data_IF_505110597239
#
_entry.id   IF_505110597239
#
_cell.length_a   1.000
_cell.length_b   1.000
_cell.length_c   1.000
_cell.angle_alpha   90.00
_cell.angle_beta   90.00
_cell.angle_gamma   90.00
#
_symmetry.space_group_name_H-M   'P 1'
#
loop_
_entity.id
_entity.type
_entity.pdbx_description
1 polymer ?
2 polymer ?
3 non-polymer ?
4 non-polymer ?
5 non-polymer ?
6 non-polymer ?
7 water ?
#
# COMPACT_ATOMS: atom_id res chain seq x y z
N UNK A 1 6.49 -3.90 -12.57
CA UNK A 1 5.18 -4.00 -13.19
C UNK A 1 5.34 -4.45 -14.63
N UNK A 2 4.65 -5.55 -14.96
CA UNK A 2 4.56 -6.16 -16.28
C UNK A 2 3.20 -5.71 -16.85
N UNK A 3 3.18 -5.24 -18.09
CA UNK A 3 1.94 -4.83 -18.75
C UNK A 3 1.31 -3.52 -18.33
N UNK A 4 2.02 -2.70 -17.57
CA UNK A 4 1.53 -1.41 -17.12
C UNK A 4 1.90 -0.28 -18.05
N UNK A 5 1.95 0.94 -17.52
CA UNK A 5 2.31 2.14 -18.24
C UNK A 5 3.14 2.99 -17.29
N UNK A 6 3.81 4.04 -17.79
CA UNK A 6 4.57 4.92 -16.90
C UNK A 6 3.55 5.75 -16.13
N UNK A 7 3.72 5.82 -14.78
CA UNK A 7 2.89 6.64 -13.92
C UNK A 7 3.33 8.06 -14.22
N UNK A 8 2.47 8.94 -14.76
CA UNK A 8 2.90 10.33 -15.02
C UNK A 8 3.42 10.97 -13.72
N UNK A 9 4.60 11.63 -13.80
CA UNK A 9 5.31 12.26 -12.68
C UNK A 9 4.32 12.99 -11.76
N UNK A 10 4.26 12.55 -10.49
CA UNK A 10 3.41 13.10 -9.44
C UNK A 10 2.02 12.49 -9.32
N UNK A 11 1.68 11.46 -10.13
CA UNK A 11 0.34 10.85 -10.03
C UNK A 11 0.32 9.63 -9.06
N UNK A 12 1.49 9.18 -8.59
CA UNK A 12 1.64 8.13 -7.57
C UNK A 12 2.48 8.84 -6.47
N UNK A 13 1.96 9.92 -5.82
CA UNK A 13 2.83 10.72 -4.94
C UNK A 13 3.18 10.11 -3.58
N UNK A 14 2.46 9.06 -3.19
CA UNK A 14 2.64 8.28 -1.95
C UNK A 14 3.60 7.10 -2.12
N UNK A 15 3.99 6.78 -3.36
CA UNK A 15 4.95 5.72 -3.64
C UNK A 15 6.30 6.01 -2.98
N UNK A 16 6.85 4.99 -2.30
CA UNK A 16 8.18 5.04 -1.67
C UNK A 16 9.10 4.08 -2.41
N UNK A 17 10.36 4.45 -2.52
CA UNK A 17 11.44 3.62 -3.04
C UNK A 17 12.35 3.35 -1.83
N UNK A 18 12.53 2.09 -1.50
CA UNK A 18 13.40 1.68 -0.40
C UNK A 18 14.76 1.24 -0.94
N UNK A 19 15.81 1.79 -0.37
CA UNK A 19 17.18 1.54 -0.79
C UNK A 19 17.99 0.97 0.37
N UNK A 20 19.00 0.18 0.03
CA UNK A 20 19.92 -0.38 1.01
C UNK A 20 21.31 -0.27 0.39
N UNK A 21 22.19 0.57 0.97
CA UNK A 21 23.52 0.85 0.41
C UNK A 21 23.42 1.53 -0.99
N UNK A 22 22.33 2.27 -1.24
CA UNK A 22 22.08 2.96 -2.50
C UNK A 22 21.40 2.10 -3.55
N UNK A 23 21.26 0.79 -3.27
CA UNK A 23 20.67 -0.17 -4.19
C UNK A 23 19.19 -0.34 -3.93
N UNK A 24 18.44 -0.54 -5.01
CA UNK A 24 17.00 -0.75 -5.05
C UNK A 24 16.65 -1.97 -4.22
N UNK A 25 15.78 -1.80 -3.23
CA UNK A 25 15.37 -2.89 -2.35
C UNK A 25 13.92 -3.29 -2.59
N UNK A 26 13.02 -2.34 -2.41
CA UNK A 26 11.57 -2.54 -2.40
C UNK A 26 10.86 -1.25 -2.62
N UNK A 27 9.54 -1.35 -2.70
CA UNK A 27 8.63 -0.22 -2.69
C UNK A 27 8.05 -0.08 -1.30
N UNK A 28 7.25 0.97 -1.13
CA UNK A 28 6.53 1.26 0.10
C UNK A 28 5.44 2.26 -0.16
N UNK A 29 4.58 2.51 0.84
CA UNK A 29 3.49 3.51 0.75
C UNK A 29 3.58 4.46 1.93
N UNK A 30 3.54 5.77 1.64
CA UNK A 30 3.55 6.80 2.68
C UNK A 30 2.11 6.94 3.19
N UNK A 31 1.88 6.88 4.53
CA UNK A 31 0.52 6.99 5.06
C UNK A 31 0.32 8.30 5.85
N UNK A 32 1.43 8.99 6.20
CA UNK A 32 1.51 10.32 6.83
C UNK A 32 2.96 10.87 6.68
N UNK A 33 3.37 11.94 7.37
CA UNK A 33 4.73 12.50 7.19
C UNK A 33 5.88 11.65 7.71
N UNK A 34 5.63 10.69 8.62
CA UNK A 34 6.74 9.92 9.18
C UNK A 34 6.58 8.40 9.04
N UNK A 35 5.44 7.89 8.60
CA UNK A 35 5.27 6.44 8.47
C UNK A 35 5.07 5.96 7.06
N UNK A 36 5.74 4.84 6.76
CA UNK A 36 5.72 4.14 5.48
C UNK A 36 5.32 2.70 5.78
N UNK A 37 4.42 2.12 4.95
CA UNK A 37 4.07 0.70 5.10
C UNK A 37 4.65 -0.05 3.88
N UNK A 38 5.34 -1.16 4.18
CA UNK A 38 5.98 -1.98 3.16
C UNK A 38 5.70 -3.47 3.48
N UNK A 39 6.52 -4.40 2.94
CA UNK A 39 6.37 -5.83 3.23
C UNK A 39 7.46 -6.31 4.14
N UNK A 40 7.15 -7.20 5.09
CA UNK A 40 8.10 -7.79 6.01
C UNK A 40 9.22 -8.56 5.25
N UNK A 41 8.89 -9.26 4.13
CA UNK A 41 9.86 -10.07 3.39
C UNK A 41 11.00 -9.25 2.77
N UNK A 42 10.80 -7.93 2.58
CA UNK A 42 11.80 -6.97 2.08
C UNK A 42 13.01 -6.88 3.00
N UNK A 43 12.84 -7.20 4.28
CA UNK A 43 13.91 -7.02 5.26
C UNK A 43 14.55 -8.32 5.74
N UNK A 44 14.23 -9.46 5.07
CA UNK A 44 14.74 -10.79 5.43
C UNK A 44 16.28 -10.95 5.38
N UNK A 45 16.91 -10.35 4.38
CA UNK A 45 18.36 -10.49 4.18
C UNK A 45 19.15 -9.25 4.60
N UNK A 46 18.53 -8.34 5.38
CA UNK A 46 19.21 -7.12 5.80
C UNK A 46 20.21 -7.37 6.93
N UNK A 47 21.44 -6.87 6.79
CA UNK A 47 22.47 -6.91 7.84
C UNK A 47 22.89 -5.50 8.19
N UNK A 48 22.80 -4.58 7.20
CA UNK A 48 23.16 -3.16 7.30
C UNK A 48 21.93 -2.25 7.51
N UNK A 49 21.30 -2.34 8.71
CA UNK A 49 20.09 -1.58 9.10
C UNK A 49 20.28 -0.06 9.09
N UNK A 50 21.52 0.43 9.20
CA UNK A 50 21.81 1.87 9.19
C UNK A 50 21.94 2.47 7.80
N UNK A 51 21.91 1.61 6.76
CA UNK A 51 22.02 1.98 5.34
C UNK A 51 20.70 1.90 4.56
N UNK A 52 19.55 1.76 5.30
CA UNK A 52 18.19 1.70 4.79
C UNK A 52 17.70 3.11 4.57
N UNK A 53 17.34 3.44 3.32
CA UNK A 53 16.88 4.80 2.96
C UNK A 53 15.51 4.70 2.34
N UNK A 54 14.63 5.68 2.63
CA UNK A 54 13.33 5.78 1.97
C UNK A 54 13.37 7.06 1.11
N UNK A 55 13.03 6.91 -0.16
CA UNK A 55 12.98 8.01 -1.10
C UNK A 55 11.53 8.28 -1.50
N UNK A 56 11.08 9.52 -1.23
CA UNK A 56 9.76 10.06 -1.56
C UNK A 56 9.92 11.02 -2.74
N UNK A 57 8.87 11.14 -3.56
CA UNK A 57 8.86 12.06 -4.70
C UNK A 57 9.70 11.59 -5.86
N UNK A 58 10.09 10.31 -5.82
CA UNK A 58 10.88 9.67 -6.86
C UNK A 58 10.00 9.32 -8.10
N UNK A 59 10.59 9.36 -9.30
CA UNK A 59 9.94 9.03 -10.59
C UNK A 59 10.97 8.33 -11.53
N UNK A 60 12.02 9.10 -11.93
CA UNK A 60 13.09 8.67 -12.82
C UNK A 60 14.39 8.41 -12.06
N UNK A 61 14.80 7.13 -12.03
CA UNK A 61 16.01 6.72 -11.30
C UNK A 61 17.35 7.23 -11.88
N UNK A 62 17.34 7.76 -13.10
CA UNK A 62 18.58 8.20 -13.72
C UNK A 62 18.90 9.70 -13.49
N UNK A 63 17.86 10.49 -13.17
CA UNK A 63 17.94 11.94 -13.00
C UNK A 63 17.44 12.42 -11.64
N UNK A 64 18.11 13.44 -11.11
CA UNK A 64 17.68 14.14 -9.91
C UNK A 64 17.02 15.44 -10.39
N UNK A 65 15.71 15.63 -10.07
CA UNK A 65 15.02 16.85 -10.51
C UNK A 65 14.71 17.80 -9.35
N UNK A 66 15.02 17.39 -8.12
CA UNK A 66 14.80 18.21 -6.94
C UNK A 66 13.53 17.90 -6.15
N UNK A 67 12.62 17.10 -6.70
CA UNK A 67 11.39 16.71 -5.99
C UNK A 67 11.62 15.50 -5.09
N UNK A 68 12.80 14.84 -5.21
CA UNK A 68 13.16 13.67 -4.38
C UNK A 68 13.46 14.11 -2.96
N UNK A 69 13.06 13.29 -1.98
CA UNK A 69 13.31 13.53 -0.55
C UNK A 69 13.75 12.20 0.05
N UNK A 70 14.97 12.16 0.60
CA UNK A 70 15.58 10.97 1.22
C UNK A 70 15.54 11.08 2.72
N UNK A 71 15.20 9.98 3.38
CA UNK A 71 15.10 9.88 4.82
C UNK A 71 15.65 8.54 5.25
N UNK A 72 16.32 8.52 6.39
CA UNK A 72 16.81 7.29 6.98
C UNK A 72 15.63 6.60 7.63
N UNK A 73 15.57 5.27 7.52
CA UNK A 73 14.52 4.48 8.16
C UNK A 73 15.06 4.24 9.54
N UNK A 74 14.41 4.85 10.54
CA UNK A 74 14.83 4.80 11.95
C UNK A 74 14.35 3.53 12.69
N UNK A 75 13.26 2.90 12.20
CA UNK A 75 12.62 1.74 12.79
C UNK A 75 11.81 0.92 11.76
N UNK A 76 11.95 -0.41 11.80
CA UNK A 76 11.24 -1.39 10.97
C UNK A 76 10.46 -2.26 11.95
N UNK A 77 9.10 -2.20 11.87
CA UNK A 77 8.21 -2.93 12.78
C UNK A 77 7.48 -4.01 12.01
N UNK A 78 7.67 -5.24 12.46
CA UNK A 78 7.17 -6.43 11.83
C UNK A 78 6.30 -7.24 12.82
N UNK A 79 5.20 -7.89 12.37
CA UNK A 79 4.37 -8.66 13.32
C UNK A 79 5.07 -9.91 13.86
N UNK A 80 4.75 -10.26 15.11
CA UNK A 80 5.30 -11.45 15.78
C UNK A 80 4.96 -12.71 15.02
N UNK A 81 3.85 -12.71 14.31
CA UNK A 81 3.38 -13.85 13.53
C UNK A 81 4.10 -14.06 12.20
N UNK A 82 4.82 -13.06 11.70
CA UNK A 82 5.54 -13.18 10.45
C UNK A 82 6.80 -14.00 10.65
N UNK A 83 7.00 -15.04 9.78
CA UNK A 83 8.18 -15.92 9.83
C UNK A 83 9.07 -15.69 8.60
N UNK A 84 10.35 -15.31 8.74
CA UNK A 84 11.21 -15.14 7.53
C UNK A 84 11.26 -16.35 6.64
N UNK A 85 11.23 -16.13 5.33
CA UNK A 85 11.25 -17.20 4.34
C UNK A 85 9.88 -17.76 4.00
N UNK A 86 8.82 -17.21 4.65
CA UNK A 86 7.42 -17.61 4.43
C UNK A 86 6.62 -16.40 3.89
N UNK A 87 5.32 -16.63 3.60
CA UNK A 87 4.40 -15.68 2.95
C UNK A 87 3.40 -14.94 3.85
N UNK A 88 2.92 -15.59 4.90
CA UNK A 88 1.86 -15.03 5.77
C UNK A 88 2.34 -13.82 6.60
N UNK A 89 1.40 -12.91 6.93
CA UNK A 89 1.62 -11.69 7.74
C UNK A 89 2.73 -10.77 7.15
N UNK A 90 2.70 -10.57 5.82
CA UNK A 90 3.72 -9.81 5.07
C UNK A 90 3.52 -8.31 5.10
N UNK A 91 3.88 -7.69 6.24
CA UNK A 91 3.71 -6.26 6.42
C UNK A 91 4.82 -5.69 7.30
N UNK A 92 5.22 -4.47 7.03
CA UNK A 92 6.23 -3.79 7.83
C UNK A 92 5.79 -2.35 7.97
N UNK A 93 5.95 -1.79 9.17
CA UNK A 93 5.70 -0.39 9.48
C UNK A 93 7.05 0.29 9.74
N UNK A 94 7.38 1.28 8.91
CA UNK A 94 8.63 2.03 8.92
C UNK A 94 8.42 3.42 9.39
N UNK A 95 9.23 3.85 10.38
CA UNK A 95 9.27 5.19 10.97
C UNK A 95 10.49 5.86 10.35
N UNK A 96 10.25 7.00 9.68
CA UNK A 96 11.30 7.82 9.07
C UNK A 96 12.03 8.58 10.18
N UNK A 97 13.34 8.81 10.03
CA UNK A 97 14.14 9.47 11.08
C UNK A 97 13.66 10.92 11.32
N UNK A 98 13.18 11.55 10.25
CA UNK A 98 12.60 12.87 10.30
C UNK A 98 11.48 12.95 9.27
N UNK A 99 10.42 13.76 9.51
CA UNK A 99 9.29 13.76 8.56
C UNK A 99 9.66 14.19 7.16
N UNK A 100 8.88 13.73 6.16
CA UNK A 100 9.00 14.21 4.78
C UNK A 100 8.17 15.51 4.71
N UNK A 101 8.47 16.39 3.74
CA UNK A 101 7.73 17.62 3.51
C UNK A 101 6.68 17.34 2.41
N UNK A 102 5.39 17.51 2.77
CA UNK A 102 4.29 17.33 1.82
C UNK A 102 4.36 18.47 0.77
N UNK A 103 4.34 18.07 -0.50
CA UNK A 103 4.45 18.93 -1.71
C UNK A 103 3.54 18.26 -2.74
N UNK A 104 3.47 18.83 -3.97
CA UNK A 104 2.65 18.27 -5.05
C UNK A 104 3.11 16.89 -5.46
N UNK A 105 4.37 16.54 -5.11
CA UNK A 105 5.00 15.28 -5.51
C UNK A 105 5.12 14.24 -4.40
N UNK A 106 4.80 14.63 -3.14
CA UNK A 106 4.87 13.81 -1.91
C UNK A 106 3.57 14.01 -1.09
N UNK A 107 2.66 13.05 -1.21
CA UNK A 107 1.36 13.09 -0.53
C UNK A 107 1.05 11.72 0.07
N UNK A 108 0.60 11.57 1.35
CA UNK A 108 0.28 10.23 1.84
C UNK A 108 -0.95 9.61 1.21
N UNK A 109 -1.01 8.26 1.22
CA UNK A 109 -2.16 7.50 0.80
C UNK A 109 -2.92 7.27 2.12
N UNK A 110 -4.26 7.43 2.14
CA UNK A 110 -5.07 7.22 3.35
C UNK A 110 -5.06 5.77 3.82
N UNK A 111 -4.67 5.54 5.09
CA UNK A 111 -4.83 4.25 5.74
C UNK A 111 -6.32 4.25 6.20
N UNK A 112 -7.18 3.41 5.61
CA UNK A 112 -8.60 3.49 5.95
C UNK A 112 -8.90 2.80 7.26
N UNK A 113 -10.16 2.92 7.72
CA UNK A 113 -10.67 2.20 8.88
C UNK A 113 -10.98 0.78 8.43
N UNK A 114 -10.84 -0.21 9.33
CA UNK A 114 -11.10 -1.62 9.03
C UNK A 114 -12.48 -1.88 8.41
N UNK A 115 -13.53 -1.40 9.10
CA UNK A 115 -14.94 -1.54 8.74
C UNK A 115 -15.14 -1.06 7.31
N UNK A 116 -14.83 0.22 7.05
CA UNK A 116 -14.91 0.82 5.73
C UNK A 116 -14.17 -0.02 4.69
N UNK A 117 -12.93 -0.45 5.02
CA UNK A 117 -12.10 -1.23 4.11
C UNK A 117 -12.69 -2.59 3.77
N UNK A 118 -13.20 -3.33 4.78
CA UNK A 118 -13.80 -4.66 4.60
C UNK A 118 -15.17 -4.63 3.93
N UNK A 119 -16.03 -3.67 4.31
CA UNK A 119 -17.38 -3.68 3.79
C UNK A 119 -17.62 -2.75 2.59
N UNK A 120 -16.64 -1.93 2.18
CA UNK A 120 -16.82 -1.03 1.04
C UNK A 120 -15.67 -1.18 0.04
N UNK A 121 -14.42 -0.96 0.52
CA UNK A 121 -13.21 -1.02 -0.34
C UNK A 121 -12.96 -2.37 -0.96
N UNK A 122 -13.15 -3.46 -0.18
CA UNK A 122 -12.97 -4.85 -0.62
C UNK A 122 -13.82 -5.24 -1.86
N UNK A 123 -14.78 -4.40 -2.22
CA UNK A 123 -15.72 -4.62 -3.32
C UNK A 123 -15.49 -3.67 -4.49
N UNK A 124 -14.47 -2.81 -4.42
CA UNK A 124 -14.09 -2.00 -5.57
C UNK A 124 -13.23 -3.01 -6.39
N UNK A 125 -13.65 -3.34 -7.62
CA UNK A 125 -13.00 -4.36 -8.44
C UNK A 125 -11.54 -4.03 -8.77
N UNK A 126 -11.31 -2.87 -9.38
CA UNK A 126 -10.01 -2.40 -9.85
C UNK A 126 -9.27 -1.51 -8.86
N UNK A 127 -7.92 -1.64 -8.85
CA UNK A 127 -6.99 -0.90 -8.00
C UNK A 127 -5.65 -0.76 -8.71
N UNK A 128 -4.87 0.27 -8.33
CA UNK A 128 -3.58 0.56 -8.93
C UNK A 128 -2.44 -0.03 -8.15
N UNK A 129 -1.53 -0.69 -8.87
CA UNK A 129 -0.34 -1.33 -8.31
C UNK A 129 0.84 -0.69 -9.01
N UNK A 130 1.83 -0.27 -8.24
CA UNK A 130 2.95 0.51 -8.75
C UNK A 130 4.33 0.16 -8.20
N UNK A 131 5.35 0.51 -8.96
CA UNK A 131 6.74 0.27 -8.60
C UNK A 131 7.73 0.35 -9.74
N UNK A 132 9.03 0.22 -9.39
CA UNK A 132 10.18 0.24 -10.30
C UNK A 132 10.73 -1.19 -10.48
N UNK A 133 9.86 -2.20 -10.34
CA UNK A 133 10.21 -3.60 -10.52
C UNK A 133 10.48 -3.95 -11.97
N UNK A 134 10.74 -5.24 -12.22
CA UNK A 134 11.05 -5.75 -13.56
C UNK A 134 9.88 -5.63 -14.50
N UNK A 135 10.19 -5.31 -15.75
CA UNK A 135 9.17 -5.09 -16.75
C UNK A 135 8.64 -6.40 -17.32
N UNK A 136 9.39 -7.50 -17.08
CA UNK A 136 9.05 -8.87 -17.47
C UNK A 136 9.64 -9.83 -16.46
N UNK A 137 9.14 -11.10 -16.48
CA UNK A 137 9.70 -12.19 -15.69
C UNK A 137 11.10 -12.47 -16.30
N UNK A 138 12.15 -12.39 -15.44
CA UNK A 138 13.58 -12.54 -15.77
C UNK A 138 14.06 -11.38 -16.69
N UNK A 139 13.47 -10.21 -16.49
CA UNK A 139 13.77 -8.99 -17.21
C UNK A 139 14.37 -7.91 -16.33
N UNK A 140 14.72 -6.79 -16.96
CA UNK A 140 15.31 -5.62 -16.32
C UNK A 140 14.22 -4.80 -15.65
N UNK A 141 14.59 -4.17 -14.52
CA UNK A 141 13.73 -3.30 -13.72
C UNK A 141 13.59 -1.96 -14.43
N UNK A 142 12.46 -1.26 -14.18
CA UNK A 142 12.15 0.04 -14.79
C UNK A 142 12.97 1.21 -14.24
N UNK A 143 13.32 2.20 -15.09
CA UNK A 143 13.98 3.44 -14.67
C UNK A 143 12.92 4.49 -14.31
N UNK A 144 11.67 4.32 -14.84
CA UNK A 144 10.53 5.20 -14.54
C UNK A 144 9.44 4.46 -13.79
N UNK A 145 8.80 5.13 -12.83
CA UNK A 145 7.72 4.55 -12.04
C UNK A 145 6.56 4.01 -12.91
N UNK A 146 6.25 2.71 -12.79
CA UNK A 146 5.19 2.08 -13.58
C UNK A 146 3.96 1.80 -12.72
N UNK A 147 2.76 1.90 -13.32
CA UNK A 147 1.49 1.69 -12.67
C UNK A 147 0.62 0.71 -13.48
N UNK A 148 -0.11 -0.18 -12.78
CA UNK A 148 -1.03 -1.13 -13.38
C UNK A 148 -2.39 -1.22 -12.65
N UNK A 149 -3.48 -1.22 -13.42
CA UNK A 149 -4.85 -1.42 -12.90
C UNK A 149 -5.11 -2.93 -12.88
N UNK A 150 -5.43 -3.49 -11.72
CA UNK A 150 -5.68 -4.93 -11.56
C UNK A 150 -7.02 -5.25 -10.90
N UNK A 151 -7.76 -6.27 -11.35
CA UNK A 151 -9.01 -6.63 -10.67
C UNK A 151 -8.77 -7.57 -9.48
N UNK A 152 -9.53 -7.37 -8.39
CA UNK A 152 -9.46 -8.16 -7.18
C UNK A 152 -10.44 -9.29 -7.34
N UNK A 153 -10.03 -10.49 -6.85
CA UNK A 153 -10.81 -11.71 -6.86
C UNK A 153 -11.13 -12.12 -5.45
N UNK A 154 -12.27 -12.80 -5.25
CA UNK A 154 -12.61 -13.41 -3.97
C UNK A 154 -11.74 -14.67 -3.95
N UNK A 155 -11.17 -15.00 -2.77
CA UNK A 155 -10.20 -16.10 -2.62
C UNK A 155 -10.74 -17.42 -3.21
N UNK A 156 -12.04 -17.75 -3.02
CA UNK A 156 -12.62 -18.97 -3.60
C UNK A 156 -12.41 -18.99 -5.13
N UNK A 157 -12.70 -17.85 -5.83
CA UNK A 157 -12.52 -17.67 -7.27
C UNK A 157 -11.04 -17.80 -7.68
N UNK A 158 -10.13 -17.14 -6.92
CA UNK A 158 -8.68 -17.19 -7.16
C UNK A 158 -8.21 -18.65 -7.21
N UNK A 159 -8.58 -19.43 -6.17
CA UNK A 159 -8.23 -20.85 -6.00
C UNK A 159 -8.79 -21.75 -7.10
N UNK A 160 -10.01 -21.43 -7.62
CA UNK A 160 -10.67 -22.12 -8.72
C UNK A 160 -10.01 -21.79 -10.06
N UNK A 161 -9.77 -20.50 -10.32
CA UNK A 161 -9.14 -20.02 -11.56
C UNK A 161 -7.66 -20.35 -11.68
N UNK A 162 -6.98 -20.64 -10.55
CA UNK A 162 -5.56 -20.94 -10.59
C UNK A 162 -5.26 -22.39 -10.96
N UNK A 163 -4.09 -22.60 -11.60
CA UNK A 163 -3.57 -23.90 -12.00
C UNK A 163 -2.94 -24.56 -10.77
N UNK A 164 -3.52 -25.72 -10.35
CA UNK A 164 -3.11 -26.48 -9.17
C UNK A 164 -1.62 -26.88 -9.20
N UNK A 165 -0.78 -26.02 -8.58
CA UNK A 165 0.68 -26.19 -8.47
C UNK A 165 1.04 -26.63 -7.03
N UNK A 166 1.94 -27.63 -6.92
CA UNK A 166 2.41 -28.18 -5.65
C UNK A 166 3.39 -27.25 -4.94
N UNK A 167 3.51 -27.42 -3.60
CA UNK A 167 4.37 -26.63 -2.69
C UNK A 167 3.96 -25.13 -2.66
N UNK A 168 2.93 -24.73 -3.48
CA UNK A 168 2.40 -23.37 -3.59
C UNK A 168 1.70 -22.97 -2.29
N UNK A 169 2.14 -21.89 -1.59
CA UNK A 169 1.50 -21.52 -0.33
C UNK A 169 0.00 -21.28 -0.42
N UNK A 170 -0.70 -21.50 0.70
CA UNK A 170 -2.15 -21.30 0.87
C UNK A 170 -2.46 -19.80 0.84
N UNK A 171 -3.66 -19.43 0.36
CA UNK A 171 -4.09 -18.05 0.42
C UNK A 171 -4.89 -17.91 1.70
N UNK A 172 -4.29 -17.22 2.67
CA UNK A 172 -4.83 -17.03 4.00
C UNK A 172 -5.80 -15.89 4.05
N UNK A 173 -6.36 -15.61 5.23
CA UNK A 173 -7.29 -14.50 5.40
C UNK A 173 -6.54 -13.15 5.51
N UNK A 174 -5.19 -13.20 5.51
CA UNK A 174 -4.30 -12.05 5.60
C UNK A 174 -3.74 -11.69 4.24
N UNK A 175 -4.30 -12.30 3.18
CA UNK A 175 -3.91 -12.11 1.79
C UNK A 175 -5.14 -11.99 0.88
N UNK A 176 -4.90 -11.51 -0.34
CA UNK A 176 -5.90 -11.50 -1.41
C UNK A 176 -5.23 -11.58 -2.75
N UNK A 177 -5.97 -12.07 -3.75
CA UNK A 177 -5.50 -12.19 -5.12
C UNK A 177 -5.99 -11.01 -5.91
N UNK A 178 -5.18 -10.57 -6.83
CA UNK A 178 -5.52 -9.51 -7.76
C UNK A 178 -4.63 -9.71 -8.99
N UNK A 179 -5.15 -9.33 -10.16
CA UNK A 179 -4.37 -9.48 -11.39
C UNK A 179 -5.05 -10.27 -12.49
N UNK A 180 -4.23 -10.84 -13.36
CA UNK A 180 -4.62 -11.58 -14.56
C UNK A 180 -3.89 -12.91 -14.62
N UNK A 181 -4.60 -13.94 -15.10
CA UNK A 181 -4.09 -15.29 -15.27
C UNK A 181 -3.56 -15.59 -16.70
N UNK A 182 -3.54 -14.61 -17.63
CA UNK A 182 -3.16 -14.84 -19.02
C UNK A 182 -1.67 -14.56 -19.39
N UNK A 183 -0.85 -14.28 -18.38
CA UNK A 183 0.57 -13.99 -18.56
C UNK A 183 0.89 -12.62 -19.12
N UNK A 184 -0.10 -11.71 -19.17
CA UNK A 184 0.08 -10.36 -19.73
C UNK A 184 0.40 -9.20 -18.77
N UNK A 185 -0.15 -9.21 -17.54
CA UNK A 185 -0.04 -8.08 -16.61
C UNK A 185 0.09 -8.54 -15.17
N UNK A 186 1.05 -7.98 -14.45
CA UNK A 186 1.26 -8.36 -13.05
C UNK A 186 2.18 -7.36 -12.36
N UNK A 187 2.33 -7.57 -11.04
CA UNK A 187 3.33 -6.88 -10.24
C UNK A 187 4.50 -7.90 -10.19
N UNK A 188 5.68 -7.49 -9.73
CA UNK A 188 6.81 -8.42 -9.68
C UNK A 188 7.56 -8.29 -8.39
N UNK A 189 8.58 -9.15 -8.18
CA UNK A 189 9.38 -9.16 -6.96
C UNK A 189 9.95 -7.81 -6.59
N UNK A 190 10.37 -7.01 -7.57
CA UNK A 190 10.98 -5.70 -7.37
C UNK A 190 10.00 -4.63 -6.94
N UNK A 191 8.68 -4.90 -7.14
CA UNK A 191 7.58 -4.04 -6.75
C UNK A 191 7.11 -4.37 -5.31
N UNK A 192 7.68 -5.44 -4.70
CA UNK A 192 7.42 -5.91 -3.33
C UNK A 192 7.36 -4.76 -2.35
N UNK A 193 6.35 -4.80 -1.49
CA UNK A 193 6.09 -3.77 -0.47
C UNK A 193 5.34 -2.55 -0.97
N UNK A 194 5.19 -2.42 -2.29
CA UNK A 194 4.52 -1.30 -2.93
C UNK A 194 3.01 -1.26 -2.73
N UNK A 195 2.37 -0.10 -3.03
CA UNK A 195 0.91 -0.01 -2.81
C UNK A 195 0.03 -0.73 -3.83
N UNK A 196 -1.15 -1.11 -3.36
CA UNK A 196 -2.31 -1.58 -4.07
C UNK A 196 -3.31 -0.52 -3.54
N UNK A 197 -3.55 0.53 -4.37
CA UNK A 197 -4.36 1.72 -4.06
C UNK A 197 -5.77 1.66 -4.66
N UNK A 198 -6.79 1.90 -3.82
CA UNK A 198 -8.20 1.84 -4.19
C UNK A 198 -8.88 3.21 -4.18
N UNK A 199 -9.61 3.50 -5.24
CA UNK A 199 -10.34 4.75 -5.39
C UNK A 199 -11.77 4.61 -4.88
N UNK A 200 -12.18 5.52 -4.03
CA UNK A 200 -13.52 5.56 -3.49
C UNK A 200 -13.98 6.97 -3.24
N UNK A 201 -14.95 7.40 -4.05
CA UNK A 201 -15.60 8.70 -3.98
C UNK A 201 -14.61 9.88 -3.89
N UNK A 202 -13.68 9.90 -4.85
CA UNK A 202 -12.71 10.98 -5.03
C UNK A 202 -11.40 10.92 -4.26
N UNK A 203 -11.22 9.92 -3.39
CA UNK A 203 -10.01 9.76 -2.57
C UNK A 203 -9.44 8.34 -2.71
N UNK A 204 -8.08 8.20 -2.64
CA UNK A 204 -7.38 6.91 -2.71
C UNK A 204 -7.02 6.34 -1.33
N UNK A 205 -7.08 5.00 -1.20
CA UNK A 205 -6.84 4.26 0.05
C UNK A 205 -5.92 3.07 -0.11
N UNK A 206 -5.20 2.74 0.99
CA UNK A 206 -4.35 1.55 1.05
C UNK A 206 -5.13 0.30 1.37
N UNK A 207 -5.30 -0.61 0.37
CA UNK A 207 -5.99 -1.90 0.55
C UNK A 207 -5.04 -3.12 0.58
N UNK A 208 -3.89 -3.04 -0.08
CA UNK A 208 -2.99 -4.20 -0.16
C UNK A 208 -1.53 -3.84 -0.33
N UNK A 209 -0.64 -4.81 -0.10
CA UNK A 209 0.80 -4.62 -0.25
C UNK A 209 1.30 -5.71 -1.21
N UNK A 210 2.13 -5.35 -2.21
CA UNK A 210 2.74 -6.30 -3.18
C UNK A 210 3.56 -7.27 -2.34
N UNK A 211 3.10 -8.53 -2.27
CA UNK A 211 3.67 -9.58 -1.41
C UNK A 211 4.36 -10.74 -2.16
N UNK A 212 3.61 -11.61 -2.85
CA UNK A 212 4.19 -12.78 -3.53
C UNK A 212 3.35 -13.36 -4.68
N UNK A 213 3.87 -14.40 -5.31
CA UNK A 213 3.23 -15.14 -6.39
C UNK A 213 4.04 -16.33 -6.83
N UNK A 214 3.69 -16.89 -8.01
CA UNK A 214 4.31 -18.09 -8.62
C UNK A 214 5.06 -17.74 -9.91
N UNK A 215 5.80 -16.65 -9.88
CA UNK A 215 6.53 -16.10 -11.00
C UNK A 215 5.71 -14.93 -11.52
N UNK A 216 6.39 -13.86 -11.94
CA UNK A 216 5.75 -12.66 -12.45
C UNK A 216 5.11 -12.91 -13.79
N UNK A 217 3.80 -12.60 -13.89
CA UNK A 217 2.99 -12.77 -15.09
C UNK A 217 3.02 -14.23 -15.66
N UNK A 218 2.87 -15.22 -14.76
CA UNK A 218 2.80 -16.66 -15.04
C UNK A 218 1.35 -16.94 -15.44
N UNK A 219 1.12 -17.74 -16.53
CA UNK A 219 -0.24 -18.05 -16.96
C UNK A 219 -0.84 -19.05 -15.98
N UNK A 220 -2.08 -18.79 -15.62
CA UNK A 220 -2.85 -19.59 -14.67
C UNK A 220 -2.63 -19.15 -13.23
N UNK A 221 -1.93 -18.02 -13.02
CA UNK A 221 -1.60 -17.54 -11.69
C UNK A 221 -1.78 -16.05 -11.51
N UNK A 222 -2.27 -15.64 -10.33
CA UNK A 222 -2.48 -14.24 -9.98
C UNK A 222 -1.43 -13.78 -8.96
N UNK A 223 -1.33 -12.46 -8.77
CA UNK A 223 -0.47 -11.83 -7.77
C UNK A 223 -1.16 -11.89 -6.43
N UNK A 224 -0.40 -12.08 -5.35
CA UNK A 224 -0.92 -12.18 -4.00
C UNK A 224 -0.44 -10.95 -3.21
N UNK A 225 -1.40 -10.31 -2.50
CA UNK A 225 -1.25 -9.06 -1.75
C UNK A 225 -1.67 -9.22 -0.30
N UNK A 226 -0.94 -8.56 0.61
CA UNK A 226 -1.24 -8.57 2.03
C UNK A 226 -2.54 -7.80 2.24
N UNK A 227 -3.55 -8.40 2.89
CA UNK A 227 -4.84 -7.77 3.18
C UNK A 227 -4.63 -6.81 4.34
N UNK A 228 -4.40 -5.53 4.01
CA UNK A 228 -4.11 -4.43 4.93
C UNK A 228 -5.23 -4.22 5.97
N UNK A 229 -6.52 -4.42 5.60
CA UNK A 229 -7.65 -4.21 6.54
C UNK A 229 -7.48 -4.99 7.85
N UNK A 230 -6.78 -6.13 7.80
CA UNK A 230 -6.51 -6.99 8.95
C UNK A 230 -5.55 -6.37 9.93
N UNK A 231 -4.77 -5.35 9.48
CA UNK A 231 -3.68 -4.72 10.24
C UNK A 231 -3.90 -3.29 10.67
N UNK A 232 -5.11 -2.73 10.46
CA UNK A 232 -5.44 -1.34 10.80
C UNK A 232 -5.16 -1.03 12.28
N UNK A 233 -5.75 -1.80 13.22
CA UNK A 233 -5.59 -1.59 14.68
C UNK A 233 -4.14 -1.73 15.08
N UNK A 234 -3.45 -2.76 14.53
CA UNK A 234 -2.03 -3.05 14.75
C UNK A 234 -1.15 -1.82 14.34
N UNK A 235 -1.41 -1.23 13.17
CA UNK A 235 -0.66 -0.04 12.67
C UNK A 235 -0.91 1.20 13.51
N UNK A 236 -2.18 1.49 13.79
CA UNK A 236 -2.64 2.63 14.57
C UNK A 236 -2.05 2.62 15.96
N UNK A 237 -2.07 1.44 16.64
CA UNK A 237 -1.53 1.30 17.99
C UNK A 237 -0.06 1.65 18.01
N UNK A 238 0.70 1.16 17.01
CA UNK A 238 2.13 1.43 16.87
C UNK A 238 2.46 2.89 16.51
N UNK A 239 1.63 3.53 15.66
CA UNK A 239 1.89 4.93 15.30
C UNK A 239 1.67 5.85 16.51
N UNK A 240 0.96 5.35 17.54
CA UNK A 240 0.73 6.09 18.78
C UNK A 240 1.83 5.78 19.81
N UNK A 241 2.83 4.95 19.45
CA UNK A 241 3.91 4.52 20.33
C UNK A 241 5.15 5.34 20.19
N UNK A 242 5.90 5.41 21.29
CA UNK A 242 7.19 6.08 21.32
C UNK A 242 8.28 5.23 20.66
N UNK A 243 9.20 5.84 19.87
CA UNK A 243 10.33 5.05 19.32
C UNK A 243 11.09 4.28 20.41
N UNK A 244 11.63 3.11 20.02
CA UNK A 244 12.42 2.26 20.90
C UNK A 244 13.80 2.10 20.27
N UNK A 245 14.90 1.98 21.07
CA UNK A 245 16.23 1.79 20.45
C UNK A 245 16.29 0.50 19.59
N UNK A 246 17.16 0.51 18.59
CA UNK A 246 17.28 -0.60 17.64
C UNK A 246 16.38 -0.40 16.44
N UNK A 247 16.86 -0.78 15.24
CA UNK A 247 16.09 -0.61 14.02
C UNK A 247 14.95 -1.60 13.95
N UNK A 248 15.24 -2.91 13.91
CA UNK A 248 14.15 -3.86 13.84
C UNK A 248 13.48 -4.08 15.19
N UNK A 249 12.15 -4.03 15.19
CA UNK A 249 11.27 -4.29 16.33
C UNK A 249 10.18 -5.30 15.88
N UNK A 250 10.01 -6.39 16.63
CA UNK A 250 8.97 -7.37 16.41
C UNK A 250 7.87 -7.03 17.43
N UNK A 251 6.62 -6.79 16.95
CA UNK A 251 5.45 -6.39 17.74
C UNK A 251 4.37 -7.46 17.76
N UNK A 252 3.71 -7.71 18.91
CA UNK A 252 2.68 -8.75 18.93
C UNK A 252 1.53 -8.52 17.96
N UNK A 253 1.16 -9.55 17.20
CA UNK A 253 -0.01 -9.56 16.31
C UNK A 253 -0.93 -10.69 16.79
N UNK A 254 -2.22 -10.44 17.15
CA UNK A 254 -2.97 -9.17 17.10
C UNK A 254 -2.46 -8.12 18.09
N UNK B 1 -26.89 0.30 8.87
CA UNK B 1 -26.96 1.31 7.81
C UNK B 1 -25.64 1.32 7.02
N UNK B 2 -24.49 1.35 7.71
CA UNK B 2 -23.12 1.39 7.15
C UNK B 2 -22.83 0.22 6.24
N UNK B 3 -23.46 -0.93 6.54
CA UNK B 3 -23.36 -2.21 5.81
C UNK B 3 -23.78 -2.05 4.33
N UNK B 4 -24.78 -1.18 4.07
CA UNK B 4 -25.33 -0.88 2.75
C UNK B 4 -24.88 0.49 2.24
N UNK B 5 -24.23 0.50 1.05
CA UNK B 5 -23.71 1.66 0.32
C UNK B 5 -23.02 2.72 1.22
N UNK B 6 -22.24 2.20 2.20
CA UNK B 6 -21.42 2.92 3.16
C UNK B 6 -22.25 3.91 4.00
N UNK B 7 -23.52 3.54 4.22
CA UNK B 7 -24.50 4.33 4.94
C UNK B 7 -24.68 5.71 4.33
N UNK B 8 -24.36 5.83 3.04
CA UNK B 8 -24.40 7.07 2.30
C UNK B 8 -23.19 7.98 2.53
N UNK B 9 -22.19 7.52 3.36
CA UNK B 9 -20.99 8.33 3.69
C UNK B 9 -19.98 8.40 2.54
N UNK B 10 -19.17 9.47 2.53
CA UNK B 10 -18.08 9.62 1.57
C UNK B 10 -16.85 8.82 2.07
N UNK B 11 -16.59 8.88 3.39
CA UNK B 11 -15.47 8.16 4.01
C UNK B 11 -15.96 7.14 5.05
N UNK B 12 -15.80 7.42 6.33
CA UNK B 12 -16.14 6.50 7.41
C UNK B 12 -17.57 6.60 7.93
N UNK B 13 -18.09 5.47 8.43
CA UNK B 13 -19.45 5.28 8.90
C UNK B 13 -19.51 4.55 10.26
N UNK B 14 -20.29 5.10 11.20
CA UNK B 14 -20.50 4.53 12.53
C UNK B 14 -22.01 4.37 12.82
N UNK B 15 -22.41 3.17 13.29
CA UNK B 15 -23.79 2.85 13.63
C UNK B 15 -24.01 3.14 15.10
N UNK B 16 -25.23 3.56 15.45
CA UNK B 16 -25.61 3.87 16.83
C UNK B 16 -26.99 3.28 17.17
N UNK B 17 -27.51 3.63 18.39
CA UNK B 17 -28.78 3.19 18.98
C UNK B 17 -29.91 3.15 17.95
N UNK B 18 -30.22 1.94 17.49
CA UNK B 18 -31.25 1.71 16.48
C UNK B 18 -30.83 2.10 15.08
N UNK B 19 -31.56 3.07 14.48
CA UNK B 19 -31.33 3.56 13.11
C UNK B 19 -30.60 4.93 13.05
N UNK B 20 -29.76 5.24 14.06
CA UNK B 20 -28.91 6.44 14.08
C UNK B 20 -27.58 6.08 13.38
N UNK B 21 -27.09 6.98 12.51
CA UNK B 21 -25.88 6.81 11.72
C UNK B 21 -25.03 8.08 11.75
N UNK B 22 -23.73 7.95 11.98
CA UNK B 22 -22.81 9.09 11.97
C UNK B 22 -21.69 8.90 10.93
N UNK B 23 -21.59 9.82 9.95
CA UNK B 23 -20.46 9.78 9.04
C UNK B 23 -19.34 10.55 9.72
N UNK B 24 -18.12 10.18 9.35
CA UNK B 24 -16.87 10.76 9.86
C UNK B 24 -15.87 10.84 8.70
N UNK B 25 -14.74 11.51 8.97
CA UNK B 25 -13.68 11.72 7.97
C UNK B 25 -12.30 11.34 8.54
N UNK B 26 -11.35 11.09 7.63
CA UNK B 26 -9.94 10.84 7.97
C UNK B 26 -9.37 12.21 8.39
N UNK B 27 -8.31 12.21 9.21
CA UNK B 27 -7.58 13.42 9.63
C UNK B 27 -7.26 14.27 8.38
N UNK B 28 -7.37 15.60 8.47
CA UNK B 28 -7.14 16.48 7.33
C UNK B 28 -8.38 16.77 6.49
N UNK B 29 -9.53 16.26 6.93
CA UNK B 29 -10.82 16.51 6.33
C UNK B 29 -11.84 16.86 7.41
N UNK B 30 -12.83 17.69 7.08
CA UNK B 30 -13.97 17.93 7.99
C UNK B 30 -15.24 17.55 7.24
N UNK B 31 -16.27 17.15 7.98
CA UNK B 31 -17.57 16.74 7.48
C UNK B 31 -18.44 17.94 7.21
N UNK B 32 -19.12 17.93 6.07
CA UNK B 32 -20.02 19.03 5.65
C UNK B 32 -21.39 18.90 6.35
N UNK B 33 -22.18 20.00 6.39
CA UNK B 33 -23.50 20.01 7.04
C UNK B 33 -24.49 19.00 6.47
N UNK B 34 -24.20 18.39 5.28
CA UNK B 34 -25.06 17.34 4.72
C UNK B 34 -24.88 16.07 5.56
N UNK B 35 -23.76 15.99 6.26
CA UNK B 35 -23.41 14.89 7.15
C UNK B 35 -22.92 13.66 6.46
N UNK B 36 -22.50 13.76 5.20
CA UNK B 36 -21.98 12.64 4.43
C UNK B 36 -20.64 13.00 3.76
N UNK B 37 -20.58 14.20 3.14
CA UNK B 37 -19.44 14.75 2.42
C UNK B 37 -18.34 15.20 3.37
N UNK B 38 -17.07 14.99 2.88
CA UNK B 38 -15.81 15.32 3.55
C UNK B 38 -15.09 16.32 2.70
N UNK B 39 -14.64 17.42 3.30
CA UNK B 39 -13.91 18.49 2.61
C UNK B 39 -12.46 18.64 3.17
N UNK B 40 -11.41 18.83 2.34
CA UNK B 40 -10.04 19.00 2.90
C UNK B 40 -9.88 20.26 3.75
N UNK B 41 -9.17 20.13 4.86
CA UNK B 41 -8.92 21.24 5.79
C UNK B 41 -7.47 21.65 5.74
N UNK B 42 -6.66 20.86 5.00
CA UNK B 42 -5.21 21.00 4.79
C UNK B 42 -4.90 21.11 3.28
N UNK B 43 -3.67 21.56 2.94
CA UNK B 43 -3.15 21.75 1.58
C UNK B 43 -2.94 20.42 0.85
N UNK B 44 -2.30 19.44 1.52
CA UNK B 44 -2.05 18.13 0.96
C UNK B 44 -2.82 17.06 1.72
N UNK B 45 -4.17 16.93 1.56
CA UNK B 45 -4.91 15.88 2.30
C UNK B 45 -4.52 14.51 1.75
N UNK B 46 -4.71 13.44 2.51
CA UNK B 46 -4.31 12.13 2.01
C UNK B 46 -5.21 11.62 0.86
N UNK B 47 -4.63 10.81 -0.04
CA UNK B 47 -5.39 10.18 -1.11
C UNK B 47 -5.90 11.07 -2.22
N UNK B 48 -5.35 12.27 -2.35
CA UNK B 48 -5.71 13.23 -3.41
C UNK B 48 -4.40 13.65 -4.06
N UNK B 49 -4.41 13.70 -5.40
CA UNK B 49 -3.28 13.95 -6.27
C UNK B 49 -3.24 15.44 -6.65
N UNK B 50 -2.42 16.29 -5.98
CA UNK B 50 -2.43 17.73 -6.29
C UNK B 50 -2.46 18.11 -7.75
N UNK B 51 -1.61 17.53 -8.59
CA UNK B 51 -1.58 17.88 -10.02
C UNK B 51 -2.93 17.55 -10.71
N UNK B 52 -3.65 16.53 -10.25
CA UNK B 52 -4.94 16.23 -10.86
C UNK B 52 -6.03 17.16 -10.30
N UNK B 53 -5.93 17.50 -9.01
CA UNK B 53 -6.86 18.39 -8.29
C UNK B 53 -6.75 19.82 -8.75
N UNK B 54 -5.54 20.22 -9.24
CA UNK B 54 -5.23 21.58 -9.70
C UNK B 54 -5.57 21.81 -11.20
N UNK B 55 -6.51 21.02 -11.74
CA UNK B 55 -7.00 21.09 -13.12
C UNK B 55 -8.53 21.29 -13.09
X LIG C 1 8.96 -12.44 -4.69
X LIG C 1 12.57 -12.33 -3.28
X LIG C 1 10.23 -12.01 -3.93
X LIG C 1 13.68 -13.17 -3.92
X LIG C 1 12.96 -14.45 -4.34
X LIG C 1 11.55 -14.04 -4.73
X LIG C 1 12.46 -12.49 -1.77
X LIG C 1 8.07 -13.54 -2.60
X LIG C 1 7.51 -14.61 -1.92
X LIG C 1 12.17 -12.94 0.99
X LIG C 1 8.01 -14.79 -4.65
X LIG C 1 11.45 -13.72 0.10
X LIG C 1 6.69 -12.17 -6.61
X LIG C 1 4.86 -10.14 -6.15
X LIG C 1 6.03 -10.19 -5.41
X LIG C 1 6.93 -11.22 -5.62
X LIG C 1 4.56 -11.10 -7.10
X LIG C 1 5.50 -12.12 -7.35
X LIG C 1 5.22 -13.19 -8.33
X LIG C 1 4.12 -13.03 -9.09
X LIG C 1 3.25 -11.86 -9.08
X LIG C 1 3.20 -11.13 -7.76
X LIG C 1 5.92 -14.19 -8.46
X LIG C 1 8.05 -11.31 -4.78
X LIG C 1 8.33 -13.63 -3.97
X LIG C 1 10.23 -10.95 -3.34
X LIG C 1 11.35 -12.76 -4.00
X LIG C 1 7.22 -15.81 -2.63
X LIG C 1 7.45 -15.88 -4.00
X LIG C 1 6.75 -16.84 -1.86
X LIG C 1 6.34 -18.05 -2.50
X LIG C 1 7.13 -14.59 -0.60
X LIG C 1 7.43 -13.43 0.17
X LIG C 1 11.60 -13.48 -1.27
X LIG C 1 13.03 -11.96 0.53
X LIG C 1 13.18 -11.74 -0.83
X LIG C 1 14.39 -10.49 -1.23
X LIG C 1 13.55 -8.88 -1.07
X LIG C 1 15.40 -10.54 -0.20
X LIG C 1 14.80 -10.63 -2.59
X LIG C 1 12.34 -8.73 -1.97
X LIG C 1 14.57 -7.78 -1.27
X LIG C 1 10.69 -14.78 0.65
X LIG C 1 10.16 -15.85 0.00
X LIG C 1 9.39 -16.54 0.85
X LIG C 1 10.40 -16.19 -1.14
X LIG C 1 8.96 -17.85 0.40
X LIG C 1 9.24 -12.72 -5.70
X LIG C 1 12.67 -11.27 -3.55
X LIG C 1 14.50 -13.37 -3.23
X LIG C 1 14.14 -12.64 -4.76
X LIG C 1 12.94 -15.18 -3.54
X LIG C 1 13.47 -14.94 -5.16
X LIG C 1 10.83 -14.80 -4.45
X LIG C 1 11.45 -13.88 -5.80
X LIG C 1 8.30 -12.61 -2.09
X LIG C 1 12.09 -13.05 2.07
X LIG C 1 8.19 -14.87 -5.72
X LIG C 1 7.40 -12.95 -6.85
X LIG C 1 4.14 -9.35 -5.95
X LIG C 1 6.21 -9.41 -4.67
X LIG C 1 3.85 -13.77 -9.72
X LIG C 1 3.55 -11.20 -9.88
X LIG C 1 2.25 -12.19 -9.36
X LIG C 1 2.86 -10.11 -7.89
X LIG C 1 2.46 -11.58 -7.10
X LIG C 1 8.15 -10.59 -4.07
X LIG C 1 7.22 -16.75 -4.61
X LIG C 1 5.91 -18.63 -1.69
X LIG C 1 7.17 -18.61 -2.94
X LIG C 1 5.58 -17.90 -3.26
X LIG C 1 8.47 -13.12 0.22
X LIG C 1 7.10 -13.64 1.18
X LIG C 1 6.83 -12.61 -0.23
X LIG C 1 11.01 -14.07 -1.98
X LIG C 1 13.60 -11.39 1.27
X LIG C 1 13.17 -8.75 -0.06
X LIG C 1 11.80 -7.80 -1.78
X LIG C 1 11.62 -9.54 -1.83
X LIG C 1 12.61 -8.71 -3.03
X LIG C 1 15.34 -7.80 -0.51
X LIG C 1 14.11 -6.79 -1.22
X LIG C 1 15.06 -7.85 -2.24
X LIG C 1 10.53 -14.71 1.65
X LIG C 1 9.87 -18.44 0.50
X LIG C 1 8.18 -18.25 1.05
X LIG C 1 8.62 -17.88 -0.63
X LIG D 1 14.83 10.96 -9.93
X LIG E 1 16.88 11.79 7.72
X LIG E 1 16.61 13.20 7.46
X LIG E 1 17.80 11.68 8.84
X LIG E 1 15.68 11.06 7.98
X LIG E 1 17.54 11.27 6.55
X LIG F 1 22.97 -5.75 3.55
X LIG F 1 24.21 -5.88 4.32
X LIG F 1 22.08 -4.80 4.23
X LIG F 1 22.33 -7.06 3.46
X LIG F 1 23.27 -5.29 2.21
X LIG G 1 -3.23 8.09 10.00
X LIG G 1 -3.68 9.44 9.65
X LIG G 1 -2.53 8.16 11.29
X LIG G 1 -4.36 7.15 10.11
X LIG G 1 -2.31 7.60 8.98
X LIG H 1 13.60 -9.70 10.36
X LIG H 1 12.32 -10.28 10.10
X LIG H 1 14.71 -10.52 9.76
X LIG H 1 15.94 -9.78 9.78
X LIG H 1 14.90 -11.83 10.50
X LIG H 1 15.36 -12.85 9.62
X LIG I 1 -3.30 6.87 -12.78
X LIG I 1 -2.16 6.73 -13.62
X LIG I 1 -2.99 7.67 -11.54
X LIG I 1 -4.20 7.96 -10.85
X LIG I 1 -2.04 6.90 -10.64
X LIG I 1 -2.37 7.05 -9.25
#
# INVERSE_FOLDING_TARGET
IVGGKVCPKGECPWQVLLLVNGAQLCGGTLINTIWVVSAAHCFDKIKNWRNLIAVLGEHDLSEHDGDEQSRRVAQVIIPSTYVPGTTNHDIALLRLHQPVVLTDHVVPLCLPERTFSERTLAFVRFSLVSGWGQLLDRGATALELMVLNVPRLMTQDCLQQSRKVGDSPNITEYMFCAGYSDGSKDSCKGDSGGPHATHYRGTWYLTGIVSWGQGCATVGHFGVYTRVSQYIEWLQKLMRSEPRPGVLLRAPFP
ICVNENGGCEQYCSDHTGTKRSCRCHEGYSLLADGVSCTPTVEYPCGKIPILEKR
3Z9 C13 C18 C15 C19 C20 C21 C22 C23 C24 C34 C27 C33 C1 C2 C3 C4 C5 C6 C7 N8 C9 C10 O11 N12 C14 O16 N17 C25 C26 O28 C29 O30 C31 C32 C35 C36 S37 C38 O39 O40 C41 C42 N43 C44 O45 O46 C47 H57 H58 H60 H59 H62 H61 H64 H63 H65 H75 H67 H48 H49 H50 H51 H53 H52 H55 H54 H56 H66 H68 H69 H70 H72 H71 H73 H74 H76 H77 H78 H79 H80 H83 H81 H82 H84 H85 H87 H86
CA CA
SO4 S O1 O2 O3 O4
SO4 S O1 O2 O3 O4
SO4 S O1 O2 O3 O4
GOL C1 O1 C2 O2 C3 O3
GOL C1 O1 C2 O2 C3 O3
#
